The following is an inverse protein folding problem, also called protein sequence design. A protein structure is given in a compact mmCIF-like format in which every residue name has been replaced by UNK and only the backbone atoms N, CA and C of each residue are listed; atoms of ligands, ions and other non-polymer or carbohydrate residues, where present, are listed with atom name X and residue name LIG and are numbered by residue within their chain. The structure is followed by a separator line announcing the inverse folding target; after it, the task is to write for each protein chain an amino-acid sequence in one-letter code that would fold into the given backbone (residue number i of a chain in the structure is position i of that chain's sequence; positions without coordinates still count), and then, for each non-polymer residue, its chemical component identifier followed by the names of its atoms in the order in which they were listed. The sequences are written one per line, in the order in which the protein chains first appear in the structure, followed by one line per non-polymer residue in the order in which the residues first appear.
data_IF_649759650381
#
_entry.id   IF_649759650381
#
_cell.length_a   1.000
_cell.length_b   1.000
_cell.length_c   1.000
_cell.angle_alpha   90.00
_cell.angle_beta   90.00
_cell.angle_gamma   90.00
#
_symmetry.space_group_name_H-M   'P 1'
#
loop_
_entity.id
_entity.type
_entity.pdbx_description
1 polymer ?
#
# COMPACT_ATOMS: atom_id res chain seq x y z
N UNK A 1 25.33 -95.10 -0.38
CA UNK A 1 26.26 -94.35 -1.88
C UNK A 1 27.16 -93.09 -0.97
N UNK A 2 28.10 -93.22 -1.38
CA UNK A 2 29.33 -91.92 -0.71
C UNK A 2 29.24 -90.88 0.62
N UNK A 3 30.20 -90.79 0.92
CA UNK A 3 30.37 -89.98 2.10
C UNK A 3 30.52 -88.64 2.34
N UNK A 4 30.61 -87.37 3.31
CA UNK A 4 31.73 -86.69 3.37
C UNK A 4 31.14 -84.84 3.03
N UNK A 5 30.71 -84.17 4.11
CA UNK A 5 31.37 -83.46 4.71
C UNK A 5 31.53 -81.63 3.90
N UNK A 6 31.33 -80.52 4.45
CA UNK A 6 30.67 -80.12 5.70
C UNK A 6 30.70 -78.36 6.13
N UNK A 7 30.41 -78.45 7.25
CA UNK A 7 30.13 -76.85 8.01
C UNK A 7 29.86 -75.99 7.70
N UNK A 8 29.02 -75.70 8.56
CA UNK A 8 28.19 -74.41 9.12
C UNK A 8 29.58 -72.79 9.39
N UNK A 9 28.45 -71.83 9.40
CA UNK A 9 28.59 -70.40 10.33
C UNK A 9 27.19 -69.75 9.40
N UNK A 10 26.19 -68.92 9.56
CA UNK A 10 25.81 -68.70 11.53
C UNK A 10 26.50 -66.90 11.40
N UNK A 11 25.27 -65.97 10.85
CA UNK A 11 25.04 -65.11 11.41
C UNK A 11 24.39 -63.99 10.37
N UNK A 12 22.74 -63.93 10.24
CA UNK A 12 22.15 -63.19 9.87
C UNK A 12 20.72 -62.61 10.55
N UNK A 13 20.43 -61.90 11.63
CA UNK A 13 19.65 -61.42 12.45
C UNK A 13 18.93 -60.33 11.51
N UNK A 14 17.67 -60.35 11.93
CA UNK A 14 16.65 -59.11 11.28
C UNK A 14 16.97 -58.01 11.83
N UNK A 15 16.06 -57.17 11.20
CA UNK A 15 16.07 -55.55 12.02
C UNK A 15 14.84 -55.62 12.19
N UNK A 16 14.23 -55.19 14.03
CA UNK A 16 13.07 -54.90 14.40
C UNK A 16 12.81 -53.30 14.11
N UNK A 17 11.48 -53.57 13.83
CA UNK A 17 10.53 -52.22 13.74
C UNK A 17 11.00 -51.14 14.43
N UNK A 18 11.36 -50.28 14.29
CA UNK A 18 10.87 -48.49 14.56
C UNK A 18 10.63 -47.51 13.60
N UNK A 19 8.92 -48.13 12.83
CA UNK A 19 8.95 -46.15 12.13
C UNK A 19 8.67 -45.55 13.05
N UNK A 20 9.75 -44.86 13.82
CA UNK A 20 9.50 -43.36 14.25
C UNK A 20 9.04 -42.16 13.34
N UNK A 21 7.35 -42.16 13.65
CA UNK A 21 6.59 -41.40 13.11
C UNK A 21 7.44 -39.79 13.35
N UNK A 22 7.67 -39.13 12.65
CA UNK A 22 7.69 -37.58 12.48
C UNK A 22 6.35 -37.29 12.44
N UNK A 23 5.85 -36.81 13.67
CA UNK A 23 4.69 -36.16 14.07
C UNK A 23 5.11 -34.84 13.11
N UNK A 24 4.83 -34.10 12.33
CA UNK A 24 4.71 -33.03 11.94
C UNK A 24 3.93 -32.40 13.35
N UNK A 25 5.09 -31.60 14.35
CA UNK A 25 4.86 -30.76 15.21
C UNK A 25 4.09 -29.45 14.38
N UNK A 26 2.88 -29.34 14.13
CA UNK A 26 2.32 -27.97 13.45
C UNK A 26 2.64 -27.13 14.51
N UNK A 27 3.91 -26.62 14.28
CA UNK A 27 4.16 -25.24 15.60
C UNK A 27 3.90 -24.06 14.11
N UNK A 28 2.67 -23.45 14.25
CA UNK A 28 2.18 -22.50 13.78
C UNK A 28 3.17 -21.36 14.76
N UNK A 29 4.02 -21.29 14.31
CA UNK A 29 4.72 -20.39 14.57
C UNK A 29 3.73 -19.12 15.24
N UNK A 30 3.62 -18.32 16.23
CA UNK A 30 2.67 -17.79 17.26
C UNK A 30 3.49 -15.92 16.15
N UNK A 31 2.55 -15.75 15.14
CA UNK A 31 3.05 -14.38 14.12
C UNK A 31 3.20 -13.67 15.50
N UNK A 32 4.10 -12.75 16.07
CA UNK A 32 4.36 -11.87 16.68
C UNK A 32 3.01 -10.66 16.52
N UNK A 33 1.96 -11.19 17.83
CA UNK A 33 1.35 -9.61 17.83
C UNK A 33 1.69 -8.65 18.60
N UNK A 34 1.95 -7.80 18.13
CA UNK A 34 2.11 -6.29 18.63
C UNK A 34 1.19 -6.12 19.80
N UNK A 35 1.59 -4.74 20.59
CA UNK A 35 1.13 -4.34 21.70
C UNK A 35 -0.79 -4.34 21.51
N UNK A 36 -1.04 -4.55 20.63
CA UNK A 36 -2.68 -4.79 19.98
C UNK A 36 -2.65 -6.31 19.92
N UNK A 37 -3.67 -7.31 20.33
CA UNK A 37 -3.64 -8.62 19.78
C UNK A 37 -4.66 -8.76 18.83
N UNK A 38 -4.83 -9.57 17.75
CA UNK A 38 -5.51 -9.96 16.68
C UNK A 38 -6.73 -10.00 17.29
N UNK A 39 -7.17 -10.56 18.14
CA UNK A 39 -8.47 -10.91 18.94
C UNK A 39 -8.64 -9.69 19.34
N UNK A 40 -8.50 -8.39 19.86
CA UNK A 40 -8.87 -7.25 19.27
C UNK A 40 -9.22 -6.54 18.24
N UNK A 41 -8.92 -7.17 17.28
CA UNK A 41 -9.14 -6.64 16.04
C UNK A 41 -10.69 -7.08 15.80
N UNK A 42 -11.47 -6.13 14.81
CA UNK A 42 -12.92 -6.22 14.18
C UNK A 42 -13.02 -7.66 13.17
N UNK A 43 -13.76 -8.60 13.92
CA UNK A 43 -13.82 -9.69 12.66
C UNK A 43 -14.12 -9.42 11.31
N UNK A 44 -14.75 -8.35 11.30
CA UNK A 44 -15.34 -7.57 9.70
C UNK A 44 -13.83 -7.45 9.01
N UNK A 45 -12.91 -7.06 9.53
CA UNK A 45 -11.67 -7.08 8.85
C UNK A 45 -10.92 -7.70 8.07
N UNK A 46 -11.39 -8.96 8.23
CA UNK A 46 -10.94 -10.41 7.76
C UNK A 46 -11.30 -11.44 6.68
N UNK A 47 -12.63 -10.23 6.34
CA UNK A 47 -13.69 -10.93 5.23
C UNK A 47 -13.95 -9.68 4.13
N UNK A 48 -14.30 -9.91 2.89
CA UNK A 48 -14.98 -9.02 2.27
C UNK A 48 -15.62 -7.88 2.89
N UNK A 49 -15.80 -6.58 3.05
CA UNK A 49 -16.47 -5.56 3.81
C UNK A 49 -17.79 -5.59 3.40
N UNK A 50 -19.03 -5.75 4.54
CA UNK A 50 -19.99 -5.38 4.15
C UNK A 50 -20.52 -3.81 3.39
N UNK A 51 -21.71 -3.93 2.80
CA UNK A 51 -22.19 -3.13 1.88
C UNK A 51 -23.69 -2.35 2.67
N UNK A 52 -23.78 -1.32 2.42
CA UNK A 52 -25.12 -0.54 3.12
C UNK A 52 -26.89 -0.99 3.01
N UNK A 53 -26.24 -1.63 1.74
CA UNK A 53 -27.79 -2.54 1.65
C UNK A 53 -27.44 -3.58 2.10
N UNK A 54 -26.36 -4.55 2.26
CA UNK A 54 -26.17 -5.78 3.50
C UNK A 54 -26.44 -5.96 4.58
N UNK A 55 -26.29 -4.87 5.16
CA UNK A 55 -26.42 -4.45 6.38
C UNK A 55 -28.05 -3.42 6.92
N UNK A 56 -28.83 -3.30 5.97
CA UNK A 56 -30.17 -2.36 5.64
C UNK A 56 -29.89 -1.41 6.17
N UNK A 57 -29.08 -1.00 5.75
CA UNK A 57 -29.06 0.57 5.78
C UNK A 57 -29.37 1.80 5.42
N UNK A 58 -30.03 2.79 5.41
CA UNK A 58 -30.80 3.45 4.60
C UNK A 58 -30.47 4.81 4.62
N UNK A 59 -29.97 5.62 6.09
CA UNK A 59 -29.58 6.79 6.15
C UNK A 59 -27.89 6.90 6.80
N UNK A 60 -27.83 7.95 6.04
CA UNK A 60 -26.37 8.33 6.13
C UNK A 60 -26.14 9.77 6.92
N UNK A 61 -25.03 9.95 7.05
CA UNK A 61 -24.63 11.18 7.98
C UNK A 61 -23.38 11.68 7.46
N UNK A 62 -23.30 13.24 7.64
CA UNK A 62 -21.60 13.80 7.56
C UNK A 62 -21.61 14.50 8.58
N UNK A 63 -20.01 15.30 8.34
CA UNK A 63 -19.42 16.08 9.76
C UNK A 63 -20.02 16.93 9.75
N UNK A 64 -20.90 17.57 11.17
CA UNK A 64 -20.54 19.07 10.90
C UNK A 64 -20.34 20.22 9.81
N UNK A 65 -18.83 19.60 9.77
CA UNK A 65 -18.16 20.84 9.00
C UNK A 65 -18.61 21.29 7.56
N UNK A 66 -19.44 20.56 7.33
CA UNK A 66 -19.50 20.01 5.85
C UNK A 66 -21.46 20.62 5.67
N UNK A 67 -22.12 20.85 6.85
CA UNK A 67 -23.23 21.21 6.83
C UNK A 67 -23.74 22.44 6.10
N UNK A 68 -23.18 23.49 6.58
CA UNK A 68 -23.02 24.78 5.80
C UNK A 68 -23.37 24.97 4.37
N UNK A 69 -22.10 23.98 3.63
CA UNK A 69 -22.17 23.78 2.39
C UNK A 69 -23.19 23.36 1.79
N UNK A 70 -23.68 22.12 2.30
CA UNK A 70 -24.81 21.46 2.09
C UNK A 70 -26.33 22.65 1.91
N UNK A 71 -26.23 23.00 3.16
CA UNK A 71 -27.25 24.03 3.05
C UNK A 71 -27.12 25.46 2.16
N UNK A 72 -25.88 25.94 1.62
CA UNK A 72 -25.67 26.49 0.97
C UNK A 72 -26.04 26.14 -0.39
N UNK A 73 -25.89 24.38 -1.06
CA UNK A 73 -25.93 24.17 -2.27
C UNK A 73 -25.02 24.41 -3.08
N UNK A 74 -23.72 24.25 -2.04
CA UNK A 74 -22.52 24.78 -2.84
C UNK A 74 -21.97 22.79 -2.73
N UNK A 75 -22.75 22.14 -1.80
CA UNK A 75 -22.72 20.75 -1.92
C UNK A 75 -23.37 19.34 -1.80
N UNK A 76 -23.91 18.47 -2.55
CA UNK A 76 -24.69 18.19 -2.56
C UNK A 76 -25.10 17.15 -0.93
N UNK A 77 -26.25 16.76 -0.85
CA UNK A 77 -26.29 16.05 1.02
C UNK A 77 -25.54 14.60 0.46
N UNK A 78 -24.81 13.90 1.68
CA UNK A 78 -24.26 13.00 1.18
C UNK A 78 -25.26 11.90 0.59
N UNK A 79 -26.04 11.32 1.15
CA UNK A 79 -27.13 10.40 0.27
C UNK A 79 -26.83 10.41 -1.43
N UNK A 80 -25.95 11.58 -1.68
CA UNK A 80 -26.28 11.92 -3.28
C UNK A 80 -24.27 11.80 -3.37
N UNK A 81 -23.37 12.07 -2.46
CA UNK A 81 -21.97 12.07 -2.55
C UNK A 81 -21.51 10.61 -2.59
N UNK A 82 -22.18 9.69 -1.49
CA UNK A 82 -22.11 8.00 -1.70
C UNK A 82 -21.78 7.65 -2.59
N UNK A 83 -21.92 6.38 -2.81
CA UNK A 83 -22.14 5.40 -3.75
C UNK A 83 -23.15 4.69 -3.78
N UNK A 84 -23.63 4.16 -4.53
CA UNK A 84 -25.24 3.68 -4.57
C UNK A 84 -25.25 2.55 -3.40
N UNK A 85 -24.16 2.17 -3.15
CA UNK A 85 -23.76 0.82 -2.04
C UNK A 85 -22.39 1.02 -1.58
N UNK A 86 -22.20 2.19 -0.31
CA UNK A 86 -20.76 2.52 0.12
C UNK A 86 -20.76 1.06 0.59
N UNK A 87 -19.35 0.88 0.86
CA UNK A 87 -18.82 0.10 1.81
C UNK A 87 -19.21 0.29 3.17
N UNK A 88 -19.12 -0.42 4.44
CA UNK A 88 -19.25 -0.18 5.63
C UNK A 88 -18.20 -0.90 6.52
N UNK A 89 -17.21 0.05 7.08
CA UNK A 89 -16.16 -0.12 8.04
C UNK A 89 -16.37 0.09 9.59
N UNK A 90 -16.72 -1.10 10.00
CA UNK A 90 -16.50 -1.70 11.53
C UNK A 90 -15.36 -0.69 11.93
N UNK A 91 -15.32 0.45 13.31
CA UNK A 91 -14.51 0.77 13.71
C UNK A 91 -13.88 -0.10 15.04
N UNK A 92 -11.90 0.53 15.03
CA UNK A 92 -11.52 -0.83 16.09
C UNK A 92 -12.33 0.17 17.58
N UNK A 93 -12.87 -0.60 18.56
CA UNK A 93 -13.56 -0.17 19.61
C UNK A 93 -14.68 0.17 19.38
N UNK A 94 -15.31 1.54 19.49
CA UNK A 94 -16.67 2.04 19.31
C UNK A 94 -16.61 2.99 17.58
N UNK A 95 -18.14 4.01 17.69
CA UNK A 95 -18.42 4.25 16.74
C UNK A 95 -17.65 5.97 16.78
N UNK A 96 -16.98 6.30 16.24
CA UNK A 96 -16.27 7.89 15.81
C UNK A 96 -16.81 8.65 16.23
N UNK A 97 -16.75 10.45 16.72
CA UNK A 97 -16.93 11.43 16.86
C UNK A 97 -16.09 12.12 15.33
N UNK A 98 -17.09 12.80 14.95
CA UNK A 98 -16.65 14.30 14.06
C UNK A 98 -16.31 15.06 14.54
N UNK A 99 -15.03 15.23 13.67
CA UNK A 99 -14.75 16.69 14.21
C UNK A 99 -12.83 17.02 14.49
N UNK A 100 -11.96 17.95 14.80
CA UNK A 100 -10.99 17.94 15.30
C UNK A 100 -9.71 18.05 13.67
N UNK A 101 -8.36 18.25 14.23
CA UNK A 101 -7.53 18.62 13.82
C UNK A 101 -6.33 17.42 14.01
N UNK A 102 -6.26 17.06 13.56
CA UNK A 102 -4.88 15.65 13.70
C UNK A 102 -3.90 16.39 13.45
N UNK A 103 -2.67 16.42 14.74
CA UNK A 103 -1.29 16.80 13.84
C UNK A 103 -0.22 15.73 13.99
N UNK A 104 0.13 15.67 12.53
CA UNK A 104 0.87 14.24 11.90
C UNK A 104 2.08 15.07 11.51
N UNK A 105 3.37 14.02 11.65
CA UNK A 105 4.40 14.62 10.72
C UNK A 105 4.08 14.23 9.11
N UNK A 106 5.10 14.25 8.71
CA UNK A 106 4.53 13.70 6.61
C UNK A 106 4.65 12.18 6.79
N UNK A 107 5.37 11.88 7.42
CA UNK A 107 5.49 9.91 7.24
C UNK A 107 3.70 9.39 7.79
N UNK A 108 3.81 10.07 9.19
CA UNK A 108 2.10 10.00 9.70
C UNK A 108 1.20 10.20 9.11
N UNK A 109 0.81 11.40 8.13
CA UNK A 109 -0.04 11.53 6.68
C UNK A 109 -0.03 9.98 5.47
N UNK A 110 1.01 9.75 5.35
CA UNK A 110 1.05 8.51 4.75
C UNK A 110 0.47 7.16 5.22
N UNK A 111 -0.11 7.56 6.20
CA UNK A 111 -0.40 6.28 6.83
C UNK A 111 -1.78 6.65 6.91
N UNK A 112 -2.05 7.37 7.48
CA UNK A 112 -3.59 7.90 7.40
C UNK A 112 -4.33 8.17 6.19
N UNK A 113 -3.93 8.99 5.49
CA UNK A 113 -4.53 9.50 4.07
C UNK A 113 -4.11 8.49 2.80
N UNK A 114 -4.33 7.28 3.07
CA UNK A 114 -3.89 6.40 2.01
C UNK A 114 -4.68 6.45 1.21
N UNK A 115 -4.22 6.16 -0.45
CA UNK A 115 -4.79 6.24 -1.65
C UNK A 115 -5.42 5.08 -1.90
N UNK A 116 -6.42 4.90 -2.19
CA UNK A 116 -7.29 3.42 -2.31
C UNK A 116 -7.70 3.28 -3.82
N UNK A 117 -7.91 1.93 -3.81
CA UNK A 117 -8.54 1.54 -5.32
C UNK A 117 -9.05 0.62 -5.23
N UNK A 118 -9.48 -1.17 -6.46
CA UNK A 118 -10.04 -1.41 -6.24
C UNK A 118 -9.86 -2.97 -5.56
N UNK A 119 -8.68 -3.04 -5.12
CA UNK A 119 -8.63 -4.05 -4.30
C UNK A 119 -7.87 -3.59 -2.92
N UNK A 120 -8.14 -3.75 -1.91
CA UNK A 120 -7.00 -3.23 -0.69
C UNK A 120 -6.18 -5.07 -0.07
N UNK A 121 -5.13 -4.72 0.33
CA UNK A 121 -4.54 -5.85 1.39
C UNK A 121 -5.29 -5.71 2.96
N UNK A 122 -5.84 -6.87 3.12
CA UNK A 122 -6.15 -7.45 4.58
C UNK A 122 -5.19 -7.04 5.21
N UNK A 123 -5.48 -6.89 6.91
CA UNK A 123 -5.00 -6.44 7.51
C UNK A 123 -3.66 -7.13 8.16
N UNK A 124 -3.87 -8.62 7.71
CA UNK A 124 -2.13 -9.20 8.17
C UNK A 124 -1.55 -9.66 6.78
N UNK A 125 -1.96 -9.02 5.62
CA UNK A 125 -1.43 -9.05 4.03
C UNK A 125 -1.91 -10.54 3.62
N UNK A 126 -2.51 -11.18 4.30
CA UNK A 126 -2.64 -12.64 3.12
C UNK A 126 -3.79 -12.69 2.37
N UNK A 127 -4.77 -11.99 2.49
CA UNK A 127 -5.87 -11.51 1.62
C UNK A 127 -6.30 -10.03 1.04
N UNK A 128 -6.20 -10.04 -0.02
CA UNK A 128 -6.77 -9.25 -1.00
C UNK A 128 -8.41 -9.18 -0.94
N UNK A 129 -8.79 -7.66 -0.27
CA UNK A 129 -10.23 -7.50 0.15
C UNK A 129 -10.56 -6.78 -1.04
N UNK A 130 -12.03 -6.94 -1.45
CA UNK A 130 -12.49 -5.49 -2.46
C UNK A 130 -12.81 -4.33 -1.29
N UNK A 131 -12.65 -3.41 -2.25
CA UNK A 131 -12.87 -2.06 -2.09
C UNK A 131 -13.65 -1.32 -3.25
N UNK A 132 -13.09 -0.61 -4.23
CA UNK A 132 -13.66 0.25 -5.04
C UNK A 132 -14.58 -0.95 -6.29
N UNK A 133 -13.80 -1.79 -6.60
CA UNK A 133 -14.26 -2.89 -7.22
C UNK A 133 -14.77 -3.95 -6.77
N UNK A 134 -16.69 -4.38 -7.19
CA UNK A 134 -17.45 -5.51 -6.75
C UNK A 134 -16.49 -6.48 -7.14
N UNK A 135 -16.04 -7.19 -7.65
CA UNK A 135 -15.33 -8.09 -8.35
C UNK A 135 -14.11 -8.02 -9.49
N UNK A 136 -13.05 -9.05 -9.22
CA UNK A 136 -12.03 -9.24 -9.85
C UNK A 136 -12.08 -10.71 -10.41
N UNK A 137 -12.10 -11.12 -11.32
CA UNK A 137 -12.14 -12.96 -11.97
C UNK A 137 -11.08 -12.87 -13.00
N UNK A 138 -10.21 -13.82 -12.37
CA UNK A 138 -9.24 -14.01 -13.89
C UNK A 138 -9.73 -15.31 -14.50
N UNK A 139 -9.46 -15.57 -16.17
CA UNK A 139 -9.93 -15.71 -17.02
C UNK A 139 -9.18 -16.40 -18.34
N UNK A 140 -9.53 -17.26 -18.79
CA UNK A 140 -8.16 -17.93 -19.98
C UNK A 140 -6.86 -17.82 -19.09
N UNK A 141 -6.69 -19.02 -17.94
CA UNK A 141 -5.72 -19.56 -17.56
C UNK A 141 -4.89 -18.48 -16.79
N UNK A 142 -5.44 -17.08 -16.29
CA UNK A 142 -5.16 -16.06 -16.02
C UNK A 142 -4.32 -15.29 -16.48
N UNK A 143 -4.69 -15.26 -17.97
CA UNK A 143 -4.12 -14.47 -19.32
C UNK A 143 -5.04 -12.50 -19.33
N UNK A 144 -6.29 -13.14 -18.44
CA UNK A 144 -7.16 -11.84 -18.97
C UNK A 144 -7.85 -11.72 -17.23
N UNK A 145 -7.50 -10.65 -16.53
CA UNK A 145 -8.49 -10.08 -15.48
C UNK A 145 -9.56 -9.27 -15.53
N UNK A 146 -10.92 -9.75 -15.16
CA UNK A 146 -11.81 -8.74 -15.67
C UNK A 146 -12.10 -7.68 -14.33
N UNK A 147 -12.19 -7.03 -14.29
CA UNK A 147 -12.67 -6.16 -13.38
C UNK A 147 -14.03 -5.30 -13.18
N UNK A 148 -15.05 -5.36 -12.30
CA UNK A 148 -16.42 -5.07 -12.12
C UNK A 148 -16.19 -3.68 -10.69
N UNK A 149 -16.30 -2.27 -11.05
CA UNK A 149 -16.05 -1.27 -10.48
C UNK A 149 -17.72 -1.64 -9.49
N UNK A 150 -17.80 -1.17 -8.47
CA UNK A 150 -18.89 -0.61 -7.70
C UNK A 150 -19.94 1.10 -8.34
N UNK A 151 -20.75 0.70 -9.19
CA UNK A 151 -21.47 2.35 -9.34
C UNK A 151 -21.30 3.34 -8.08
N UNK A 152 -21.43 4.71 -8.63
CA UNK A 152 -21.65 5.65 -8.07
C UNK A 152 -20.10 6.57 -6.86
N UNK A 153 -19.12 5.31 -7.41
CA UNK A 153 -17.97 6.21 -6.78
C UNK A 153 -17.99 7.53 -7.44
N UNK A 154 -16.97 8.33 -6.62
CA UNK A 154 -16.83 9.62 -7.07
C UNK A 154 -15.15 10.23 -6.74
N UNK A 155 -14.70 11.07 -7.58
CA UNK A 155 -13.33 11.73 -7.46
C UNK A 155 -13.83 12.90 -6.51
N UNK A 156 -12.63 13.48 -6.14
CA UNK A 156 -13.24 14.47 -4.69
C UNK A 156 -13.76 15.84 -5.25
N UNK A 157 -13.62 15.63 -6.77
CA UNK A 157 -14.42 16.93 -7.17
C UNK A 157 -15.76 16.60 -7.63
N UNK A 158 -16.30 15.57 -7.04
CA UNK A 158 -17.84 15.08 -7.63
C UNK A 158 -17.96 14.10 -8.57
N UNK A 159 -16.58 14.70 -9.41
CA UNK A 159 -16.84 13.57 -10.92
C UNK A 159 -16.90 12.19 -10.99
N UNK A 160 -17.81 11.26 -11.77
CA UNK A 160 -17.93 9.87 -11.35
C UNK A 160 -16.52 9.37 -11.61
N UNK A 161 -16.35 7.95 -10.60
CA UNK A 161 -15.31 7.20 -10.99
C UNK A 161 -15.06 5.77 -11.91
N UNK A 162 -14.98 6.31 -13.34
CA UNK A 162 -15.48 5.02 -14.50
C UNK A 162 -14.13 4.35 -14.79
N UNK A 163 -14.37 2.96 -15.59
CA UNK A 163 -13.37 2.93 -16.14
C UNK A 163 -12.47 3.27 -16.99
N UNK A 164 -12.83 4.63 -17.69
CA UNK A 164 -12.27 5.94 -18.14
C UNK A 164 -10.78 5.78 -17.61
N UNK A 165 -11.19 6.13 -16.55
CA UNK A 165 -9.61 6.71 -15.44
C UNK A 165 -8.81 5.47 -15.46
N UNK A 166 -9.25 4.40 -15.53
CA UNK A 166 -7.74 3.15 -16.12
C UNK A 166 -7.88 3.01 -17.34
N UNK A 167 -8.52 3.21 -18.36
CA UNK A 167 -8.02 2.81 -19.56
C UNK A 167 -7.29 3.99 -19.67
N UNK A 168 -7.67 5.46 -19.58
CA UNK A 168 -6.38 6.55 -19.49
C UNK A 168 -4.87 6.69 -19.19
N UNK A 169 -4.51 6.39 -17.88
CA UNK A 169 -3.77 5.52 -17.32
C UNK A 169 -3.11 4.99 -18.12
N UNK A 170 -3.78 3.81 -18.42
CA UNK A 170 -2.91 2.53 -19.32
C UNK A 170 -2.62 2.82 -20.42
N UNK A 171 -3.27 3.78 -21.21
CA UNK A 171 -3.22 3.90 -22.30
C UNK A 171 -1.79 5.20 -22.90
N UNK A 172 -2.73 6.31 -21.93
CA UNK A 172 -2.15 7.30 -22.33
C UNK A 172 -0.83 7.67 -21.11
N UNK A 173 -0.64 6.92 -20.42
CA UNK A 173 0.15 7.16 -19.25
C UNK A 173 1.50 6.38 -19.51
N UNK A 174 1.19 5.31 -18.84
CA UNK A 174 2.02 3.76 -18.74
C UNK A 174 2.60 3.27 -20.32
N UNK A 175 1.42 3.77 -21.15
CA UNK A 175 2.43 2.89 -22.67
C UNK A 175 2.17 4.27 -23.45
N UNK A 176 2.64 5.18 -22.84
CA UNK A 176 3.08 6.16 -23.77
C UNK A 176 4.57 6.38 -23.42
N UNK A 177 5.78 6.19 -24.40
CA UNK A 177 6.74 6.46 -24.44
C UNK A 177 7.51 7.25 -24.04
N UNK A 178 7.40 8.81 -24.33
CA UNK A 178 7.50 9.90 -23.52
C UNK A 178 7.59 10.03 -22.15
N UNK A 179 6.37 9.77 -21.26
CA UNK A 179 6.09 9.43 -20.32
C UNK A 179 6.66 8.51 -19.34
N UNK A 180 6.46 7.31 -20.17
CA UNK A 180 7.40 5.99 -19.41
C UNK A 180 8.28 5.20 -20.20
N UNK A 181 9.38 5.83 -20.46
CA UNK A 181 10.95 4.96 -21.18
C UNK A 181 10.66 3.58 -21.30
N UNK A 182 10.47 3.16 -20.06
CA UNK A 182 10.47 2.02 -19.36
C UNK A 182 9.55 1.17 -18.34
N UNK A 183 8.58 0.76 -19.75
CA UNK A 183 7.55 0.05 -19.07
C UNK A 183 7.80 -1.03 -18.38
N UNK A 184 7.21 -1.79 -17.39
CA UNK A 184 7.26 -2.85 -16.08
C UNK A 184 7.33 -3.94 -16.94
N UNK A 185 8.37 -5.40 -16.54
CA UNK A 185 8.00 -6.44 -17.50
C UNK A 185 6.64 -6.90 -17.52
N UNK A 186 5.75 -6.99 -15.91
CA UNK A 186 4.84 -6.89 -16.36
C UNK A 186 3.39 -6.30 -16.97
N UNK A 187 3.73 -5.50 -17.63
CA UNK A 187 2.59 -4.58 -18.15
C UNK A 187 3.13 -4.63 -20.08
N UNK A 188 4.54 -5.36 -20.61
CA UNK A 188 5.17 -5.46 -21.64
C UNK A 188 4.42 -6.30 -22.36
N UNK A 189 3.38 -5.72 -23.78
CA UNK A 189 2.35 -6.57 -24.41
C UNK A 189 1.45 -6.60 -24.08
N UNK A 190 0.74 -5.92 -22.65
CA UNK A 190 -0.37 -6.06 -21.95
C UNK A 190 -1.39 -4.98 -22.43
N UNK A 191 -2.50 -5.62 -22.76
CA UNK A 191 -3.41 -4.46 -23.00
C UNK A 191 -4.28 -4.14 -22.22
N UNK A 192 -4.88 -2.98 -22.05
CA UNK A 192 -6.65 -2.68 -21.21
C UNK A 192 -7.84 -3.16 -22.04
N UNK A 193 -9.08 -3.15 -22.05
CA UNK A 193 -10.28 -3.61 -22.67
C UNK A 193 -11.39 -2.74 -21.68
N UNK A 194 -11.78 -1.77 -22.13
CA UNK A 194 -12.93 -1.35 -21.98
C UNK A 194 -14.71 -2.09 -22.46
N UNK A 195 -14.95 -2.37 -21.41
CA UNK A 195 -16.97 -2.79 -21.90
C UNK A 195 -17.56 -1.82 -21.75
N UNK A 196 -17.65 -1.46 -20.45
CA UNK A 196 -18.49 -0.14 -20.21
C UNK A 196 -17.69 1.03 -19.34
N UNK A 197 -18.74 1.40 -18.44
CA UNK A 197 -18.45 2.26 -17.55
C UNK A 197 -17.90 2.19 -16.50
N UNK A 198 -18.42 0.44 -15.76
CA UNK A 198 -17.80 0.12 -14.53
C UNK A 198 -17.47 -1.36 -14.83
N UNK A 199 -17.00 -1.66 -16.07
CA UNK A 199 -16.05 -2.98 -16.43
C UNK A 199 -15.05 -2.56 -17.05
N UNK A 200 -14.27 -3.67 -17.18
CA UNK A 200 -13.05 -3.41 -18.06
C UNK A 200 -11.80 -5.06 -17.96
N UNK A 201 -10.87 -4.69 -18.38
CA UNK A 201 -10.30 -6.11 -18.54
C UNK A 201 -8.85 -5.97 -18.98
N UNK A 202 -7.95 -6.18 -18.04
CA UNK A 202 -6.43 -6.27 -18.45
C UNK A 202 -6.57 -7.33 -19.15
N UNK A 203 -5.48 -7.77 -20.60
CA UNK A 203 -5.03 -8.96 -20.88
C UNK A 203 -3.15 -8.82 -20.86
N UNK A 204 -2.77 -9.93 -20.59
CA UNK A 204 -1.38 -10.31 -20.65
C UNK A 204 -1.17 -11.19 -21.60
N UNK A 205 0.20 -11.14 -22.33
CA UNK A 205 0.18 -11.83 -23.01
C UNK A 205 0.91 -13.33 -22.53
N UNK A 206 1.41 -13.07 -21.13
CA UNK A 206 1.74 -14.72 -20.45
C UNK A 206 0.83 -14.79 -19.49
N UNK A 207 0.34 -16.28 -18.67
CA UNK A 207 -0.65 -16.04 -17.37
C UNK A 207 0.27 -14.91 -16.19
N UNK A 208 -0.89 -14.09 -15.55
CA UNK A 208 -0.19 -13.35 -14.74
C UNK A 208 -1.13 -13.40 -13.14
N UNK A 209 -1.12 -14.42 -12.41
CA UNK A 209 -2.03 -15.13 -11.41
C UNK A 209 -2.14 -14.10 -10.35
N UNK A 210 -0.71 -13.30 -10.06
CA UNK A 210 -0.25 -12.68 -9.09
C UNK A 210 -0.55 -11.04 -9.22
N UNK A 211 -1.15 -10.86 -10.33
CA UNK A 211 -1.64 -9.23 -10.87
C UNK A 211 -2.30 -8.65 -9.42
N UNK A 212 -3.82 -9.24 -9.31
CA UNK A 212 -4.39 -9.57 -8.07
C UNK A 212 -3.76 -8.47 -6.67
N UNK A 213 -2.43 -9.50 -6.36
CA UNK A 213 -2.03 -8.40 -5.48
C UNK A 213 -1.06 -7.09 -5.83
N UNK A 214 -0.27 -7.27 -7.15
CA UNK A 214 -0.19 -5.77 -7.42
C UNK A 214 -1.37 -4.57 -7.25
N UNK A 215 -2.24 -5.14 -7.82
CA UNK A 215 -3.97 -4.04 -8.20
C UNK A 215 -3.83 -4.40 -6.21
N UNK A 216 -3.95 -4.80 -5.42
CA UNK A 216 -4.40 -5.03 -3.88
C UNK A 216 -3.28 -3.35 -3.44
N UNK A 217 -1.75 -3.78 -3.49
CA UNK A 217 -0.82 -2.72 -3.01
C UNK A 217 -0.61 -1.52 -3.81
N UNK A 218 -1.35 -1.54 -5.14
CA UNK A 218 -1.43 0.21 -5.94
C UNK A 218 -2.30 0.28 -6.73
N UNK A 219 -3.12 -0.17 -6.25
CA UNK A 219 -4.50 0.06 -7.59
C UNK A 219 -4.62 2.08 -7.13
N UNK A 220 -4.86 2.44 -6.53
CA UNK A 220 -4.49 3.96 -6.67
C UNK A 220 -3.82 4.42 -7.45
N UNK A 221 -2.58 4.17 -7.91
CA UNK A 221 -1.66 3.99 -9.16
C UNK A 221 -1.84 4.12 -10.40
N UNK A 222 -3.09 2.50 -10.47
CA UNK A 222 -3.47 2.38 -11.73
C UNK A 222 -4.76 3.26 -12.38
N UNK A 223 -5.19 4.41 -11.64
CA UNK A 223 -5.99 5.30 -12.10
C UNK A 223 -5.99 6.50 -12.16
N UNK A 224 -6.20 7.25 -12.94
CA UNK A 224 -5.89 8.59 -13.73
C UNK A 224 -7.66 9.63 -13.51
N UNK A 225 -7.76 11.14 -12.68
CA UNK A 225 -8.92 11.59 -12.81
C UNK A 225 -8.87 11.89 -14.28
N UNK A 226 -9.79 11.04 -15.64
CA UNK A 226 -9.02 11.16 -16.98
C UNK A 226 -10.18 12.38 -17.55
N UNK A 227 -10.92 12.66 -16.95
CA UNK A 227 -11.84 13.84 -16.91
C UNK A 227 -11.11 15.27 -16.60
N UNK A 228 -9.96 15.34 -15.56
CA UNK A 228 -9.40 16.33 -15.58
C UNK A 228 -7.58 16.47 -16.07
N UNK A 229 -7.14 14.98 -16.11
CA UNK A 229 -6.06 14.88 -16.92
C UNK A 229 -5.44 14.88 -18.55
N UNK A 230 -6.98 15.02 -18.97
CA UNK A 230 -6.63 14.96 -20.91
C UNK A 230 -6.25 16.08 -20.90
N UNK A 231 -6.71 17.28 -20.43
CA UNK A 231 -6.43 18.55 -20.59
C UNK A 231 -5.14 18.91 -20.61
N UNK A 232 -4.09 17.93 -20.30
CA UNK A 232 -2.50 18.04 -19.75
C UNK A 232 -1.51 17.04 -21.00
N UNK A 233 -2.16 16.56 -21.46
CA UNK A 233 -1.74 15.36 -22.59
C UNK A 233 -2.03 15.58 -24.00
N UNK A 234 -0.43 15.28 -24.80
CA UNK A 234 -0.64 15.69 -26.28
C UNK A 234 -2.09 15.06 -26.77
N UNK A 235 -1.79 13.98 -26.86
CA UNK A 235 -2.82 13.21 -27.44
C UNK A 235 -4.73 13.77 -27.15
N UNK A 236 -4.61 14.88 -26.71
CA UNK A 236 -6.00 15.44 -26.17
C UNK A 236 -6.07 17.23 -26.18
N UNK A 237 -4.61 17.48 -26.39
CA UNK A 237 -4.47 19.20 -26.37
C UNK A 237 -3.27 19.78 -27.14
N UNK A 238 -2.99 20.21 -27.97
CA UNK A 238 -2.14 20.72 -28.66
C UNK A 238 -1.07 21.07 -28.63
N UNK A 239 -0.11 20.29 -28.33
CA UNK A 239 1.24 20.33 -27.87
C UNK A 239 2.07 21.31 -27.79
N UNK A 240 1.96 22.52 -28.67
CA UNK A 240 2.55 23.70 -29.00
C UNK A 240 1.39 24.65 -27.72
N UNK A 241 0.14 24.22 -27.22
CA UNK A 241 -0.76 25.13 -26.03
C UNK A 241 0.45 24.63 -24.58
N UNK A 242 0.75 23.23 -24.84
CA UNK A 242 1.19 22.45 -23.30
C UNK A 242 2.58 23.12 -23.44
N UNK A 243 3.46 23.33 -24.25
CA UNK A 243 4.99 23.95 -23.79
C UNK A 243 4.81 25.53 -23.44
N UNK A 244 3.73 26.29 -24.14
CA UNK A 244 3.85 27.57 -23.53
C UNK A 244 3.32 27.66 -21.99
N UNK A 245 2.24 26.66 -21.52
CA UNK A 245 1.81 26.51 -20.13
C UNK A 245 3.06 26.10 -19.13
N UNK A 246 3.90 24.82 -20.05
CA UNK A 246 5.01 24.73 -19.18
C UNK A 246 5.78 26.13 -19.30
N UNK A 247 6.21 26.47 -19.99
CA UNK A 247 7.15 27.75 -19.85
C UNK A 247 6.27 28.70 -19.07
N UNK A 248 5.50 29.51 -19.36
CA UNK A 248 4.70 30.19 -18.23
C UNK A 248 5.23 30.38 -16.35
N UNK A 249 4.83 28.65 -16.70
CA UNK A 249 5.02 28.10 -14.79
C UNK A 249 6.67 27.96 -14.65
N UNK A 250 7.22 28.22 -15.93
CA UNK A 250 9.25 28.03 -15.96
C UNK A 250 9.62 26.38 -15.90
N UNK A 251 8.51 25.77 -16.24
CA UNK A 251 8.88 24.50 -16.62
C UNK A 251 9.31 24.22 -17.72
N UNK A 252 10.09 23.01 -18.07
CA UNK A 252 11.16 22.68 -18.97
C UNK A 252 10.64 22.43 -19.88
N UNK A 253 9.50 21.57 -19.67
CA UNK A 253 8.98 20.87 -21.23
C UNK A 253 7.29 20.42 -20.89
N UNK A 254 6.34 19.73 -21.76
CA UNK A 254 5.16 19.13 -21.45
C UNK A 254 5.09 17.93 -20.56
N UNK A 255 6.22 17.23 -20.50
CA UNK A 255 6.34 16.55 -19.94
C UNK A 255 6.33 16.35 -17.87
N UNK A 256 7.56 17.60 -18.18
CA UNK A 256 7.63 18.34 -16.56
C UNK A 256 6.45 18.85 -16.15
N UNK A 257 5.65 19.45 -17.02
CA UNK A 257 4.19 20.01 -16.76
C UNK A 257 3.15 18.93 -16.23
N UNK A 258 2.86 17.53 -17.25
CA UNK A 258 2.26 16.49 -17.16
C UNK A 258 2.31 15.73 -15.50
N UNK A 259 3.56 15.71 -14.76
CA UNK A 259 4.15 15.54 -13.75
C UNK A 259 4.10 16.34 -12.74
N UNK A 260 3.75 17.64 -12.87
CA UNK A 260 3.46 18.61 -11.75
C UNK A 260 2.05 18.78 -11.79
N UNK A 261 1.23 18.78 -12.24
CA UNK A 261 -0.06 18.42 -12.59
C UNK A 261 -0.47 17.22 -12.07
N UNK A 262 0.18 16.19 -12.14
CA UNK A 262 0.14 14.85 -11.72
C UNK A 262 0.03 14.80 -9.52
N UNK A 263 1.42 15.60 -9.61
CA UNK A 263 1.71 15.24 -8.24
C UNK A 263 0.11 16.24 -7.53
N UNK A 264 0.42 15.16 -6.37
CA UNK A 264 -1.02 15.57 -5.55
C UNK A 264 -0.07 16.43 -4.22
N UNK A 265 1.47 16.39 -4.60
CA UNK A 265 2.02 17.09 -3.19
C UNK A 265 2.67 18.17 -3.57
N UNK A 266 3.32 19.13 -4.83
CA UNK A 266 3.75 19.56 -4.65
C UNK A 266 3.26 20.96 -5.40
N UNK A 267 2.02 20.90 -6.21
CA UNK A 267 1.42 21.94 -6.93
C UNK A 267 -0.27 21.66 -6.16
N UNK A 268 -0.28 22.79 -5.24
CA UNK A 268 -1.88 22.61 -4.93
C UNK A 268 -2.66 23.44 -5.90
N UNK A 269 -1.99 24.15 -6.93
CA UNK A 269 -2.58 25.02 -7.80
C UNK A 269 -3.54 24.16 -8.85
N UNK A 270 -3.70 23.47 -9.07
CA UNK A 270 -4.08 22.03 -10.44
C UNK A 270 -5.30 21.46 -9.40
N UNK A 271 -5.49 21.78 -7.85
CA UNK A 271 -6.40 20.70 -6.97
C UNK A 271 -6.64 19.71 -8.21
N UNK A 272 -6.05 19.12 -8.37
CA UNK A 272 -6.00 17.58 -9.38
C UNK A 272 -7.19 16.67 -8.27
N UNK A 273 -7.91 16.25 -8.57
CA UNK A 273 -8.97 15.25 -8.12
C UNK A 273 -8.46 14.37 -7.00
N UNK A 274 -8.48 13.29 -6.28
CA UNK A 274 -8.25 12.04 -5.19
C UNK A 274 -9.00 11.39 -5.07
N UNK A 275 -8.52 10.32 -4.66
CA UNK A 275 -9.41 9.19 -3.89
C UNK A 275 -8.96 8.76 -2.29
N UNK A 276 -8.35 9.51 -2.26
CA UNK A 276 -7.66 9.33 -0.83
C UNK A 276 -9.04 9.75 0.08
N UNK A 277 -8.94 10.00 1.65
CA UNK A 277 -9.44 10.15 2.66
C UNK A 277 -9.89 12.23 2.51
N UNK A 278 -8.07 12.50 2.67
CA UNK A 278 -8.58 13.72 2.58
C UNK A 278 -7.59 14.31 1.17
N UNK A 279 -7.87 16.06 0.93
CA UNK A 279 -7.89 16.33 0.00
C UNK A 279 -7.03 17.48 0.83
N UNK A 280 -5.37 18.32 -0.10
CA UNK A 280 -4.86 18.93 0.07
C UNK A 280 -5.16 20.39 -0.29
N UNK A 281 -5.39 21.12 0.98
CA UNK A 281 -6.01 22.74 0.59
C UNK A 281 -4.72 23.83 0.83
N UNK A 282 -4.07 23.53 1.66
CA UNK A 282 -2.50 24.20 1.60
C UNK A 282 -1.43 23.94 1.95
N UNK A 283 -0.08 24.65 1.30
CA UNK A 283 1.14 24.01 1.66
C UNK A 283 2.19 24.71 1.93
N UNK A 284 3.19 25.17 2.74
CA UNK A 284 4.03 25.58 2.83
C UNK A 284 5.36 25.21 2.69
N UNK A 285 6.76 25.00 2.88
CA UNK A 285 8.05 24.44 2.88
C UNK A 285 7.98 23.46 4.72
N UNK A 286 7.04 23.86 5.46
CA UNK A 286 7.58 23.37 6.49
C UNK A 286 5.92 22.82 7.15
N UNK A 287 4.81 23.23 6.75
CA UNK A 287 3.36 22.74 6.75
C UNK A 287 2.62 22.03 6.06
N UNK A 288 1.45 21.46 5.99
CA UNK A 288 0.27 21.23 4.59
C UNK A 288 -0.73 21.10 5.49
N UNK A 289 -1.96 21.79 5.37
CA UNK A 289 -3.02 21.48 5.71
C UNK A 289 -3.90 20.34 4.56
N UNK A 290 -4.60 19.19 5.13
CA UNK A 290 -5.38 18.63 4.11
C UNK A 290 -7.08 18.45 5.02
N UNK A 291 -7.75 18.78 4.18
CA UNK A 291 -9.59 18.43 4.81
C UNK A 291 -9.80 17.26 4.28
N UNK A 292 -11.14 16.51 5.31
CA UNK A 292 -11.98 16.09 4.51
C UNK A 292 -12.26 15.84 3.14
N UNK A 293 -12.17 14.63 2.31
CA UNK A 293 -12.99 14.47 0.74
C UNK A 293 -14.40 14.52 1.01
N UNK A 294 -15.38 15.51 0.94
CA UNK A 294 -16.56 14.70 0.81
C UNK A 294 -17.09 14.03 0.21
N UNK A 295 -16.52 13.73 -0.94
CA UNK A 295 -16.64 12.09 -1.81
C UNK A 295 -16.30 10.74 -1.43
N UNK A 296 -15.52 10.78 -0.25
CA UNK A 296 -15.09 9.72 0.40
C UNK A 296 -15.90 8.65 0.53
N UNK A 297 -15.89 7.30 0.32
CA UNK A 297 -17.01 6.29 -0.35
C UNK A 297 -17.62 5.58 1.04
N UNK A 298 -16.57 5.44 2.23
CA UNK A 298 -16.94 4.36 3.42
C UNK A 298 -17.90 5.26 4.24
N UNK A 299 -18.33 4.44 4.78
CA UNK A 299 -19.15 4.78 6.22
C UNK A 299 -19.01 3.70 7.45
N UNK A 300 -18.99 3.84 8.51
CA UNK A 300 -19.12 3.20 9.61
C UNK A 300 -20.91 2.76 9.99
N UNK A 301 -20.68 1.50 10.52
CA UNK A 301 -21.84 1.13 10.70
C UNK A 301 -23.15 1.96 11.50
N UNK A 302 -22.85 3.29 12.16
CA UNK A 302 -24.66 3.90 12.32
C UNK A 302 -24.54 5.16 10.78
N UNK A 303 -23.81 4.71 9.68
CA UNK A 303 -24.31 6.06 8.57
C UNK A 303 -23.31 6.73 8.45
N UNK A 304 -22.65 7.28 9.30
CA UNK A 304 -21.45 7.88 9.48
C UNK A 304 -20.62 7.93 8.10
N UNK A 305 -20.68 9.14 7.29
CA UNK A 305 -19.31 9.36 6.39
C UNK A 305 -18.24 9.90 6.56
N UNK A 306 -17.30 8.53 6.41
CA UNK A 306 -15.67 8.96 6.70
C UNK A 306 -15.35 9.77 6.32
N UNK A 307 -14.13 10.33 6.83
CA UNK A 307 -13.43 10.25 8.04
C UNK A 307 -14.32 10.69 9.09
N UNK A 308 -13.66 10.15 10.09
CA UNK A 308 -14.42 11.02 11.27
C UNK A 308 -13.48 12.21 11.43
N UNK A 309 -11.92 12.39 11.70
CA UNK A 309 -11.06 13.90 11.92
C UNK A 309 -11.61 14.71 10.35
N UNK A 310 -11.81 15.67 10.38
CA UNK A 310 -12.01 16.86 9.62
C UNK A 310 -10.88 17.59 8.92
N UNK A 311 -9.74 17.50 9.71
CA UNK A 311 -8.70 18.18 8.96
C UNK A 311 -6.84 17.05 9.77
N UNK A 312 -6.14 17.57 8.81
CA UNK A 312 -4.71 17.00 8.70
C UNK A 312 -3.80 18.41 8.81
N UNK A 313 -3.15 18.30 10.27
CA UNK A 313 -2.52 19.31 9.98
C UNK A 313 -1.00 18.82 10.03
N UNK A 314 0.01 18.71 8.89
CA UNK A 314 1.44 18.01 8.44
C UNK A 314 2.66 18.93 8.46
N UNK A 315 3.14 18.50 9.76
CA UNK A 315 4.29 19.01 9.90
C UNK A 315 5.64 18.50 8.96
N UNK A 316 6.74 19.34 8.45
CA UNK A 316 7.89 18.63 7.39
C UNK A 316 8.68 19.28 9.13
N UNK A 317 9.91 18.13 9.37
CA UNK A 317 10.69 18.32 10.44
C UNK A 317 11.90 17.72 10.03
N UNK A 318 12.99 18.12 9.79
CA UNK A 318 14.38 17.13 9.23
C UNK A 318 15.37 16.58 10.26
N UNK A 319 14.70 16.34 11.12
CA UNK A 319 16.10 16.07 12.24
C UNK A 319 15.23 14.89 12.81
N UNK A 320 15.90 13.23 13.35
CA UNK A 320 15.11 12.32 14.21
C UNK A 320 14.93 13.11 15.41
N UNK A 321 15.99 13.60 15.55
CA UNK A 321 15.63 13.93 17.60
C UNK A 321 14.81 14.69 17.86
N UNK A 322 14.21 15.71 16.97
CA UNK A 322 13.62 16.94 17.30
C UNK A 322 12.05 16.18 16.37
N UNK A 323 11.89 15.49 15.81
CA UNK A 323 10.19 14.21 15.66
C UNK A 323 10.42 13.59 16.66
N UNK A 324 11.52 12.82 17.38
CA UNK A 324 11.18 11.96 18.99
C UNK A 324 10.78 12.82 20.23
N UNK A 325 11.33 13.99 20.24
CA UNK A 325 11.33 15.05 21.06
C UNK A 325 9.64 15.39 21.04
N UNK A 326 9.12 16.01 20.13
CA UNK A 326 7.78 16.49 19.60
C UNK A 326 6.40 14.94 20.02
N UNK A 327 6.78 14.22 19.21
CA UNK A 327 6.01 12.86 19.98
C UNK A 327 5.84 12.56 21.21
N UNK A 328 7.11 12.37 21.80
CA UNK A 328 7.34 12.24 23.18
C UNK A 328 6.88 13.14 24.44
N UNK A 329 6.65 14.33 23.86
CA UNK A 329 5.48 15.30 24.42
C UNK A 329 4.47 15.53 24.06
N UNK A 330 3.67 15.08 23.41
CA UNK A 330 2.18 14.95 22.64
C UNK A 330 1.69 15.99 22.26
N UNK A 331 2.83 16.47 21.11
CA UNK A 331 3.06 17.86 19.92
C UNK A 331 2.43 17.16 18.53
N UNK A 332 2.77 15.93 18.71
CA UNK A 332 1.46 15.46 17.21
C UNK A 332 0.45 14.05 18.01
N UNK A 333 -0.35 13.71 17.22
CA UNK A 333 -1.61 13.08 17.61
C UNK A 333 -0.94 11.54 17.16
N UNK A 334 -0.40 11.15 15.78
CA UNK A 334 -0.18 9.64 15.34
C UNK A 334 1.42 9.94 14.63
N UNK A 335 1.86 9.17 15.19
CA UNK A 335 3.67 8.92 14.66
C UNK A 335 3.71 7.73 15.17
N UNK A 336 4.39 7.01 13.89
CA UNK A 336 5.19 5.46 13.68
C UNK A 336 6.13 4.87 12.79
N UNK A 337 6.18 5.52 11.64
CA UNK A 337 6.60 5.21 10.25
C UNK A 337 8.82 5.76 10.37
N UNK A 338 8.63 6.76 11.25
CA UNK A 338 10.20 7.78 11.12
C UNK A 338 10.92 7.43 12.35
N UNK A 339 10.50 6.65 13.10
CA UNK A 339 10.74 6.33 14.53
C UNK A 339 12.04 4.95 14.67
N UNK A 340 12.45 4.57 15.38
CA UNK A 340 13.87 3.59 15.33
C UNK A 340 13.12 2.92 16.96
N UNK A 341 13.50 1.70 16.96
CA UNK A 341 13.60 0.90 18.17
C UNK A 341 13.81 1.11 19.40
N UNK A 342 15.23 2.25 19.20
CA UNK A 342 16.04 2.98 20.37
C UNK A 342 15.11 4.32 20.99
N UNK A 343 14.12 4.65 20.12
CA UNK A 343 13.49 5.70 20.75
C UNK A 343 12.33 5.24 21.94
N UNK A 344 11.69 3.39 21.59
CA UNK A 344 11.08 3.12 22.55
C UNK A 344 11.03 3.26 24.29
N UNK A 345 11.96 3.33 24.50
CA UNK A 345 12.69 3.67 26.20
C UNK A 345 11.71 5.20 26.84
N UNK A 346 11.96 6.37 25.53
CA UNK A 346 11.87 7.83 25.32
C UNK A 346 10.25 7.53 25.38
N UNK A 347 9.59 7.12 24.76
CA UNK A 347 8.04 6.95 24.40
C UNK A 347 7.80 6.35 25.73
N UNK A 348 7.81 5.50 26.00
CA UNK A 348 7.62 4.70 27.15
C UNK A 348 7.71 4.82 28.59
N UNK A 349 8.62 6.26 28.39
CA UNK A 349 8.96 7.13 30.13
C UNK A 349 7.44 7.80 29.72
N UNK A 350 7.81 8.68 28.72
CA UNK A 350 6.77 10.43 28.86
C UNK A 350 5.33 9.67 28.29
N UNK A 351 4.92 8.74 28.08
CA UNK A 351 3.36 8.41 28.21
C UNK A 351 2.76 8.11 29.28
N UNK A 352 3.77 7.91 30.35
CA UNK A 352 3.14 8.28 32.11
C UNK A 352 2.82 9.67 32.26
N UNK A 353 3.30 10.69 31.51
CA UNK A 353 3.26 12.20 32.07
C UNK A 353 2.52 12.72 30.62
N UNK A 354 2.57 12.36 29.55
CA UNK A 354 1.46 13.07 28.71
C UNK A 354 0.49 12.09 28.12
N UNK A 355 -0.18 12.79 27.30
CA UNK A 355 -2.03 11.88 26.84
C UNK A 355 -2.00 11.35 26.07
N UNK A 356 -1.20 10.04 26.04
CA UNK A 356 -0.88 9.20 24.44
C UNK A 356 -0.28 7.96 25.21
N UNK A 357 -0.67 6.64 24.43
CA UNK A 357 0.19 5.84 24.85
C UNK A 357 1.15 4.97 23.31
N UNK A 358 2.09 4.35 23.47
CA UNK A 358 3.41 3.77 22.71
C UNK A 358 2.76 2.60 22.58
N UNK A 359 2.08 2.07 21.43
CA UNK A 359 1.91 0.62 21.15
C UNK A 359 3.24 0.26 20.04
N UNK A 360 4.04 -0.99 20.36
CA UNK A 360 4.92 -1.57 19.56
C UNK A 360 4.65 -2.33 18.90
N UNK A 361 4.75 -2.32 17.34
CA UNK A 361 4.16 -3.19 16.64
C UNK A 361 5.93 -4.05 15.88
N UNK A 362 5.21 -5.45 15.71
CA UNK A 362 6.01 -6.16 14.51
C UNK A 362 6.97 -5.46 13.48
N UNK A 363 7.85 -5.29 13.14
CA UNK A 363 8.04 -4.69 11.64
C UNK A 363 7.71 -5.87 10.75
N UNK A 364 6.96 -6.05 9.73
CA UNK A 364 6.98 -7.16 8.58
C UNK A 364 8.22 -7.18 7.99
N UNK A 365 9.36 -6.48 8.31
CA UNK A 365 10.53 -6.95 7.42
C UNK A 365 11.40 -8.09 8.29
N UNK A 366 11.94 -8.89 7.33
CA UNK A 366 12.48 -9.93 7.45
C UNK A 366 14.00 -9.78 7.96
N UNK A 367 14.45 -8.53 7.67
CA UNK A 367 15.98 -7.79 7.90
C UNK A 367 15.88 -6.37 8.21
N UNK A 368 16.18 -5.88 9.37
CA UNK A 368 16.46 -4.70 9.71
C UNK A 368 17.90 -4.11 8.20
N UNK A 369 18.43 -5.01 7.97
CA UNK A 369 19.84 -4.88 7.30
C UNK A 369 20.03 -5.84 6.70
N UNK A 370 19.85 -5.87 4.75
CA UNK A 370 20.78 -6.40 4.27
C UNK A 370 21.93 -6.22 3.28
N UNK A 371 22.93 -6.92 3.09
CA UNK A 371 24.09 -6.74 2.83
C UNK A 371 23.69 -7.75 1.32
N UNK A 372 23.55 -6.83 0.03
CA UNK A 372 23.49 -7.50 -1.12
C UNK A 372 24.86 -7.12 -2.03
N UNK A 373 25.41 -8.44 -2.83
CA UNK A 373 26.60 -7.89 -3.39
C UNK A 373 25.80 -7.78 -4.90
N UNK A 374 26.59 -6.74 -5.74
CA UNK A 374 26.55 -6.45 -7.37
C UNK A 374 27.43 -7.99 -7.76
N UNK A 375 26.38 -8.96 -7.90
CA UNK A 375 26.46 -9.52 -8.38
C UNK A 375 26.87 -10.12 -10.01
N UNK A 376 26.46 -8.52 -10.90
CA UNK A 376 27.08 -8.00 -12.19
C UNK A 376 28.38 -6.89 -12.22
N UNK A 377 29.30 -7.01 -11.24
CA UNK A 377 30.86 -6.48 -11.01
C UNK A 377 31.11 -6.18 -12.05
N UNK A 378 31.69 -5.23 -12.57
CA UNK A 378 32.51 -5.01 -13.79
C UNK A 378 34.17 -5.70 -14.10
N UNK A 379 34.59 -5.68 -12.75
CA UNK A 379 35.61 -6.42 -12.00
C UNK A 379 35.30 -7.60 -11.65
N UNK A 380 36.02 -8.62 -13.03
CA UNK A 380 35.64 -10.47 -13.35
C UNK A 380 36.06 -11.10 -11.56
N UNK A 381 37.04 -10.50 -11.18
CA UNK A 381 37.60 -11.42 -9.83
C UNK A 381 36.96 -10.95 -8.63
N UNK A 382 36.34 -9.66 -8.49
CA UNK A 382 34.90 -9.73 -7.17
C UNK A 382 33.43 -10.25 -7.65
N UNK A 383 33.36 -10.00 -8.94
CA UNK A 383 32.47 -11.25 -9.58
C UNK A 383 31.81 -12.17 -9.32
N UNK A 384 33.16 -13.02 -9.88
CA UNK A 384 33.21 -14.29 -9.28
C UNK A 384 32.99 -14.53 -7.95
N UNK A 385 33.77 -14.11 -7.40
CA UNK A 385 34.13 -13.94 -5.62
C UNK A 385 32.26 -13.73 -4.99
N UNK A 386 31.60 -12.67 -5.64
CA UNK A 386 30.47 -12.75 -5.18
C UNK A 386 29.43 -13.01 -5.80
N UNK A 387 29.48 -14.07 -6.67
CA UNK A 387 28.62 -15.23 -7.19
C UNK A 387 29.13 -16.84 -6.86
N UNK A 388 30.45 -16.82 -6.28
CA UNK A 388 30.13 -18.17 -5.65
C UNK A 388 29.67 -17.96 -3.91
N UNK A 389 29.26 -19.03 -3.84
CA UNK A 389 27.84 -19.23 -2.68
C UNK A 389 29.01 -19.35 -1.41
N UNK A 390 30.05 -20.25 -1.45
CA UNK A 390 30.76 -20.37 -0.55
C UNK A 390 31.29 -19.30 0.29
N UNK A 391 31.72 -18.24 -0.43
CA UNK A 391 32.30 -16.90 0.13
C UNK A 391 30.71 -16.11 0.70
N UNK A 392 30.07 -16.46 0.11
CA UNK A 392 28.58 -16.13 1.14
C UNK A 392 28.55 -16.68 2.59
N UNK A 393 27.72 -17.76 2.05
CA UNK A 393 28.28 -19.02 3.52
C UNK A 393 28.39 -20.40 3.24
N UNK A 394 29.12 -20.50 4.08
CA UNK A 394 29.79 -21.91 4.56
C UNK A 394 30.77 -21.82 5.93
N UNK A 395 30.03 -21.48 7.16
CA UNK A 395 30.72 -22.12 7.96
C UNK A 395 30.29 -23.44 8.26
N UNK A 396 31.06 -24.48 8.13
CA UNK A 396 31.28 -25.66 8.18
C UNK A 396 32.83 -25.58 9.22
N UNK A 397 32.51 -25.68 10.30
CA UNK A 397 33.49 -26.14 11.27
C UNK A 397 34.80 -26.30 10.65
N UNK A 398 35.88 -25.16 10.86
CA UNK A 398 37.49 -25.24 10.79
C UNK A 398 37.74 -24.02 11.59
N UNK A 399 38.13 -23.98 12.88
CA UNK A 399 38.69 -22.97 13.49
C UNK A 399 40.22 -22.79 12.54
N UNK A 400 39.80 -20.82 12.35
CA UNK A 400 40.92 -19.85 11.69
C UNK A 400 41.75 -19.56 12.76
N UNK A 401 42.86 -19.84 12.96
CA UNK A 401 43.74 -19.40 13.44
C UNK A 401 44.47 -18.40 12.94
N UNK A 402 44.20 -16.92 13.66
CA UNK A 402 45.43 -16.13 13.04
C UNK A 402 46.34 -15.98 13.29
N UNK A 403 47.34 -16.52 12.31
CA UNK A 403 48.52 -16.31 12.34
C UNK A 403 49.09 -15.04 11.73
N UNK A 404 49.37 -14.04 12.52
CA UNK A 404 50.08 -12.52 12.14
C UNK A 404 51.80 -13.12 12.00
N UNK A 405 51.86 -13.44 10.81
CA UNK A 405 53.42 -13.38 10.62
C UNK A 405 53.69 -11.90 9.80
N UNK A 406 53.97 -11.28 10.91
CA UNK A 406 54.79 -9.97 10.53
C UNK A 406 56.34 -10.54 10.19
N UNK A 407 56.12 -10.02 8.69
CA UNK A 407 57.75 -10.08 8.25
C UNK A 407 58.12 -8.99 7.36
N UNK A 408 59.27 -7.97 7.94
CA UNK A 408 59.48 -6.64 6.96
C UNK A 408 60.57 -7.18 6.35
N UNK A 409 61.29 -7.27 5.25
CA UNK A 409 62.33 -6.68 5.03
C UNK A 409 62.33 -6.35 3.21
#
# INVERSE_FOLDING_TARGET
MMWIIGAAAWLGCAPVETERSIAAADGQRAVPTGDIPQSAWPAAWFRPPATASAVEMETFRQSPVLDELVAAGELPPVAERLPDDPVVVEPYGEIGRYGGTARLFFAGESLINVPEGVLRPGPQMRLNLPNFAQKAEYRNSARTLRIILRPGHRWSDGHPVTADDYVFWFDHVLMNEELTPVVEPRFKGARIEKHDAHSFSYHFPQPMPLFVNHLAHNSSRLAMPAHFMRRYHPAFTDPAQLEREAEELGLQDWLTYFGAVNSTTDLIHFNRPVLTAYVLVSRTSTRALLRRNPYYFKVDPAGNQLPYIDYLEVQRVDSAEIMAAKASTGQVDFAGRQFMTADIPLFKRFEQYNDYSTYVWPRPYGSDVVLQFNLNHPDEGLRRIFQDVRSIGRKSTTSFTLATGCRAS
#
